data_IF_874677515386
#
_entry.id   IF_874677515386
#
_cell.length_a   1.000
_cell.length_b   1.000
_cell.length_c   1.000
_cell.angle_alpha   90.00
_cell.angle_beta   90.00
_cell.angle_gamma   90.00
#
_symmetry.space_group_name_H-M   'P 1'
#
loop_
_entity.id
_entity.type
_entity.pdbx_description
1 polymer ?
#
# COMPACT_ATOMS: atom_id res chain seq x y z
N UNK A 1 14.62 -16.57 7.35
CA UNK A 1 15.17 -17.37 6.62
C UNK A 1 14.56 -17.05 5.26
N UNK A 2 15.23 -16.54 4.37
CA UNK A 2 14.84 -16.14 2.87
C UNK A 2 13.89 -17.85 2.87
N UNK A 3 12.82 -17.32 1.69
CA UNK A 3 11.96 -18.68 1.43
C UNK A 3 13.34 -19.62 1.02
N UNK A 4 13.90 -19.48 -0.25
CA UNK A 4 15.09 -20.51 -1.17
C UNK A 4 15.94 -21.63 -0.19
N UNK A 5 16.36 -20.91 1.15
CA UNK A 5 17.08 -21.27 2.09
C UNK A 5 16.57 -22.46 3.20
N UNK A 6 14.90 -21.59 3.18
CA UNK A 6 14.36 -22.44 4.25
C UNK A 6 13.57 -23.66 3.23
N UNK A 7 13.33 -23.55 2.00
CA UNK A 7 12.78 -24.66 1.39
C UNK A 7 13.93 -25.87 0.88
N UNK A 8 15.14 -25.18 0.85
CA UNK A 8 16.54 -26.06 1.13
C UNK A 8 16.48 -26.94 2.52
N UNK A 9 16.38 -26.33 3.36
CA UNK A 9 16.43 -26.81 4.74
C UNK A 9 15.38 -28.23 4.39
N UNK A 10 14.17 -27.81 3.82
CA UNK A 10 12.84 -28.56 4.17
C UNK A 10 13.58 -30.21 3.43
N UNK A 11 14.65 -30.16 2.49
CA UNK A 11 15.02 -31.72 1.57
C UNK A 11 15.27 -32.13 2.75
N UNK A 12 14.70 -33.30 3.22
CA UNK A 12 15.37 -34.61 3.84
C UNK A 12 14.75 -35.76 3.19
N UNK A 13 15.76 -37.09 2.65
CA UNK A 13 15.50 -38.28 1.93
C UNK A 13 14.74 -38.91 3.13
N UNK A 14 14.51 -38.96 4.41
CA UNK A 14 13.89 -39.69 5.40
C UNK A 14 12.63 -39.02 5.74
N UNK A 15 12.41 -38.26 5.12
CA UNK A 15 10.67 -37.55 5.21
C UNK A 15 9.75 -38.15 4.28
N UNK A 16 8.40 -38.41 4.34
CA UNK A 16 7.58 -38.67 3.62
C UNK A 16 7.30 -37.11 2.64
N UNK A 17 6.68 -37.32 1.48
CA UNK A 17 6.67 -36.11 0.42
C UNK A 17 5.33 -35.22 1.14
N UNK A 18 4.67 -35.41 1.85
CA UNK A 18 3.91 -34.94 2.38
C UNK A 18 4.18 -33.66 3.77
N UNK A 19 5.03 -34.15 4.40
CA UNK A 19 6.05 -33.72 5.15
C UNK A 19 7.08 -32.62 4.90
N UNK A 20 7.54 -32.71 3.64
CA UNK A 20 8.62 -31.75 2.93
C UNK A 20 7.40 -30.94 2.07
N UNK A 21 6.27 -31.31 1.73
CA UNK A 21 5.52 -30.13 1.17
C UNK A 21 4.82 -28.98 2.01
N UNK A 22 4.70 -29.45 3.23
CA UNK A 22 4.19 -28.63 4.20
C UNK A 22 5.49 -27.56 4.71
N UNK A 23 6.32 -28.64 4.84
CA UNK A 23 7.24 -27.93 5.23
C UNK A 23 7.93 -26.47 4.32
N UNK A 24 7.61 -26.60 3.03
CA UNK A 24 8.21 -25.68 2.33
C UNK A 24 6.80 -24.86 2.00
N UNK A 25 5.71 -24.72 1.98
CA UNK A 25 4.70 -23.90 2.24
C UNK A 25 4.79 -23.01 3.35
N UNK A 26 5.20 -24.10 4.95
CA UNK A 26 5.20 -22.68 5.89
C UNK A 26 6.49 -22.07 5.44
N UNK A 27 7.49 -22.29 4.72
CA UNK A 27 8.60 -21.42 3.94
C UNK A 27 8.08 -19.66 3.47
N UNK A 28 6.78 -20.24 2.43
CA UNK A 28 6.07 -18.92 2.03
C UNK A 28 5.35 -17.93 2.90
N UNK A 29 4.76 -18.57 4.26
CA UNK A 29 4.29 -17.87 4.64
C UNK A 29 4.70 -16.15 5.34
N UNK A 30 6.35 -16.09 5.27
CA UNK A 30 6.84 -14.80 5.23
C UNK A 30 6.33 -13.92 4.83
N UNK A 31 6.61 -14.41 3.40
CA UNK A 31 6.70 -13.47 1.74
C UNK A 31 5.26 -13.04 1.72
N UNK A 32 4.16 -13.94 1.61
CA UNK A 32 2.88 -13.78 1.64
C UNK A 32 2.42 -12.67 2.66
N UNK A 33 2.68 -12.71 3.98
CA UNK A 33 2.56 -11.79 4.98
C UNK A 33 3.17 -10.55 5.00
N UNK A 34 4.25 -10.50 4.15
CA UNK A 34 4.44 -9.08 3.93
C UNK A 34 4.14 -8.92 2.43
N UNK A 35 3.52 -9.94 1.45
CA UNK A 35 2.86 -8.70 0.11
C UNK A 35 1.21 -8.14 0.73
N UNK A 36 0.70 -9.29 1.60
CA UNK A 36 -0.51 -8.43 2.50
C UNK A 36 0.23 -7.36 3.07
N UNK A 37 0.61 -7.13 3.99
CA UNK A 37 1.07 -6.28 4.52
C UNK A 37 1.84 -4.39 3.39
N UNK A 38 2.13 -5.24 2.33
CA UNK A 38 1.96 -3.79 1.18
C UNK A 38 0.30 -3.52 0.31
N UNK A 39 -0.25 -4.57 0.47
CA UNK A 39 -1.10 -4.37 -0.16
C UNK A 39 -2.20 -3.78 0.57
N UNK A 40 -2.27 -4.06 2.01
CA UNK A 40 -3.07 -3.32 2.96
C UNK A 40 -2.87 -1.98 2.79
N UNK A 41 -1.47 -1.80 3.27
CA UNK A 41 -0.67 0.12 3.02
C UNK A 41 -1.11 0.66 2.26
N UNK A 42 -1.07 -0.05 0.74
CA UNK A 42 -1.53 0.81 -0.47
C UNK A 42 -2.71 0.97 -0.32
N UNK A 43 -3.72 -0.09 -0.14
CA UNK A 43 -5.41 -0.08 0.17
C UNK A 43 -5.41 1.61 0.67
N UNK A 44 -5.15 1.50 2.06
CA UNK A 44 -5.28 2.63 2.97
C UNK A 44 -5.16 4.08 2.36
N UNK A 45 -3.50 4.02 1.89
CA UNK A 45 -3.07 5.47 0.65
C UNK A 45 -4.28 5.88 -0.14
N UNK A 46 -4.67 4.93 -1.41
CA UNK A 46 -5.56 4.88 -2.13
C UNK A 46 -7.09 5.16 -1.48
N UNK A 47 -7.59 4.93 -0.45
CA UNK A 47 -8.89 5.43 0.05
C UNK A 47 -8.51 7.37 1.11
N UNK A 48 -7.20 7.07 1.57
CA UNK A 48 -6.80 8.55 1.86
C UNK A 48 -6.96 9.56 0.75
N UNK A 49 -6.29 9.21 -0.46
CA UNK A 49 -6.22 9.84 -1.74
C UNK A 49 -7.55 10.03 -2.57
N UNK A 50 -8.24 8.85 -2.50
CA UNK A 50 -9.81 9.20 -3.43
C UNK A 50 -10.64 10.13 -1.91
N UNK A 51 -10.85 9.96 -0.49
CA UNK A 51 -11.49 10.87 -0.20
C UNK A 51 -11.14 12.52 -0.08
N UNK A 52 -9.68 13.07 -0.61
CA UNK A 52 -9.33 14.19 -0.78
C UNK A 52 -9.78 14.85 -2.15
N UNK A 53 -10.15 13.25 -3.32
CA UNK A 53 -10.74 14.13 -4.26
C UNK A 53 -12.46 14.34 -3.99
N UNK A 54 -12.45 13.75 -3.32
CA UNK A 54 -14.13 14.00 -2.99
C UNK A 54 -14.41 15.43 -2.39
N UNK A 55 -13.49 15.36 -1.39
CA UNK A 55 -13.84 16.97 -0.98
C UNK A 55 -13.65 18.16 -1.99
N UNK A 56 -12.63 17.63 -3.20
CA UNK A 56 -12.08 18.49 -4.00
C UNK A 56 -13.86 18.87 -5.07
N UNK A 57 -14.18 17.80 -5.27
CA UNK A 57 -15.37 17.39 -5.73
C UNK A 57 -16.85 18.43 -5.16
N UNK A 58 -17.09 18.11 -4.20
CA UNK A 58 -17.90 18.73 -3.24
C UNK A 58 -17.62 20.53 -3.41
N UNK A 59 -16.62 21.09 -3.03
CA UNK A 59 -16.15 22.38 -3.37
C UNK A 59 -16.43 22.72 -4.75
N UNK A 60 -16.68 22.49 -5.67
CA UNK A 60 -16.75 22.50 -7.12
C UNK A 60 -18.14 22.65 -7.27
N UNK A 61 -18.76 21.37 -6.84
CA UNK A 61 -20.21 21.53 -6.68
C UNK A 61 -21.00 22.62 -6.09
N UNK A 62 -20.42 22.76 -4.73
CA UNK A 62 -21.03 24.04 -4.06
C UNK A 62 -20.67 26.00 -5.02
N UNK A 63 -19.33 25.48 -5.01
CA UNK A 63 -19.24 26.59 -6.04
C UNK A 63 -20.10 26.91 -7.02
N UNK A 64 -20.48 26.06 -8.02
CA UNK A 64 -21.68 26.03 -9.01
C UNK A 64 -22.83 26.29 -8.93
N UNK A 65 -23.25 26.01 -7.67
CA UNK A 65 -24.37 26.10 -6.57
C UNK A 65 -25.02 27.57 -6.24
N UNK A 66 -23.43 28.33 -5.33
CA UNK A 66 -23.57 30.28 -5.50
C UNK A 66 -23.53 30.63 -6.80
N UNK A 67 -23.45 29.97 -8.15
CA UNK A 67 -23.46 30.49 -9.45
C UNK A 67 -22.00 31.20 -9.54
N UNK A 68 -21.21 31.04 -8.99
CA UNK A 68 -19.54 31.28 -9.09
C UNK A 68 -19.29 30.73 -10.29
N UNK A 69 -19.21 30.88 -11.54
CA UNK A 69 -19.27 30.30 -13.15
C UNK A 69 -17.44 30.11 -13.26
N UNK A 70 -17.23 31.59 -12.86
CA UNK A 70 -16.23 31.89 -13.06
C UNK A 70 -14.37 31.60 -12.30
N UNK A 71 -13.99 30.44 -12.09
CA UNK A 71 -12.92 30.66 -11.69
C UNK A 71 -12.61 28.94 -10.36
N UNK A 72 -14.75 28.12 -10.42
CA UNK A 72 -14.40 27.23 -10.01
C UNK A 72 -13.92 26.28 -10.50
N UNK A 73 -13.55 26.38 -11.92
CA UNK A 73 -12.28 25.30 -12.30
C UNK A 73 -10.99 25.19 -12.10
N UNK A 74 -10.65 26.17 -11.98
CA UNK A 74 -9.44 26.86 -11.37
C UNK A 74 -9.04 26.15 -10.18
N UNK A 75 -10.09 26.29 -9.54
CA UNK A 75 -10.62 26.21 -8.01
C UNK A 75 -10.06 24.64 -7.70
N UNK A 76 -11.00 23.91 -8.55
CA UNK A 76 -10.93 22.30 -8.57
C UNK A 76 -9.71 21.93 -9.33
N UNK A 77 -9.03 22.37 -10.28
CA UNK A 77 -7.47 22.31 -10.43
C UNK A 77 -6.48 22.34 -9.41
N UNK A 78 -6.74 23.87 -8.57
CA UNK A 78 -5.81 23.89 -7.73
C UNK A 78 -6.31 23.01 -6.35
N UNK A 79 -7.02 22.46 -6.33
CA UNK A 79 -7.45 21.13 -5.47
C UNK A 79 -7.15 20.38 -5.57
N UNK A 80 -7.13 19.33 -6.15
CA UNK A 80 -6.65 18.26 -6.75
C UNK A 80 -4.91 18.14 -7.31
N UNK A 81 -4.45 19.37 -7.55
CA UNK A 81 -2.98 19.45 -7.18
C UNK A 81 -2.79 19.56 -5.46
N UNK A 82 -2.88 19.77 -5.03
CA UNK A 82 -2.82 20.02 -3.63
C UNK A 82 -3.02 18.85 -2.90
N UNK A 83 -4.17 18.08 -3.12
CA UNK A 83 -4.40 16.98 -3.10
C UNK A 83 -3.30 15.60 -3.12
N UNK A 84 -2.84 15.63 -4.67
CA UNK A 84 -1.68 15.45 -5.35
C UNK A 84 -0.46 14.85 -4.09
N UNK A 85 -0.24 16.66 -4.17
CA UNK A 85 1.00 16.69 -3.35
C UNK A 85 1.09 16.44 -2.15
N UNK A 86 -0.01 16.67 -1.26
CA UNK A 86 -0.43 15.95 0.03
C UNK A 86 -0.23 14.68 -0.03
N UNK A 87 -0.85 13.72 -1.06
CA UNK A 87 -0.46 12.39 -1.26
C UNK A 87 0.75 11.82 -1.33
N UNK A 88 1.37 12.86 -2.06
CA UNK A 88 2.98 12.62 -2.73
C UNK A 88 3.74 12.63 -1.01
N UNK A 89 3.39 13.72 -0.39
CA UNK A 89 4.14 13.63 0.55
C UNK A 89 4.37 12.78 2.14
N UNK A 90 2.96 11.56 1.92
CA UNK A 90 2.77 10.67 2.74
C UNK A 90 3.32 9.50 2.17
N UNK A 91 3.43 9.46 0.97
CA UNK A 91 4.59 8.26 1.10
C UNK A 91 5.68 7.71 1.53
N UNK A 92 6.65 8.65 1.78
CA UNK A 92 8.05 8.23 2.67
C UNK A 92 7.12 8.06 3.79
N UNK A 93 6.26 8.56 4.55
CA UNK A 93 5.42 7.41 5.84
C UNK A 93 5.01 6.11 5.78
N UNK A 94 4.36 5.96 4.77
CA UNK A 94 3.79 4.77 4.05
C UNK A 94 4.94 3.51 3.83
N UNK A 95 6.30 4.14 2.96
CA UNK A 95 7.50 3.23 2.79
C UNK A 95 7.89 3.28 4.35
N UNK A 96 8.20 3.78 5.04
CA UNK A 96 9.00 3.79 6.83
C UNK A 96 8.14 2.78 7.39
N UNK A 97 6.50 2.94 7.52
CA UNK A 97 6.05 1.87 8.20
C UNK A 97 6.28 0.21 7.18
N UNK A 98 6.30 0.29 6.00
CA UNK A 98 6.57 -0.75 5.79
C UNK A 98 7.79 -1.69 5.73
N UNK A 99 9.19 -0.37 5.99
CA UNK A 99 10.07 -0.67 6.68
C UNK A 99 10.42 -1.84 7.46
N UNK A 100 10.22 -0.68 8.62
CA UNK A 100 10.12 -0.55 10.04
C UNK A 100 9.32 -2.39 10.28
N UNK A 101 7.68 -2.22 9.60
CA UNK A 101 7.72 -4.31 9.52
C UNK A 101 7.98 -4.92 8.96
N UNK A 102 8.43 -5.00 8.01
CA UNK A 102 9.34 -5.55 7.63
C UNK A 102 10.81 -6.01 7.73
N UNK A 103 11.29 -5.14 8.27
CA UNK A 103 12.66 -5.16 9.10
C UNK A 103 13.21 -5.00 7.80
N UNK A 104 13.17 -4.18 6.29
CA UNK A 104 14.26 -4.34 5.38
C UNK A 104 14.80 -2.76 5.63
N UNK A 105 16.18 -3.67 5.92
CA UNK A 105 17.11 -2.83 6.29
C UNK A 105 18.21 -3.49 7.43
N UNK A 106 17.74 -4.29 7.93
CA UNK A 106 18.82 -4.78 9.23
C UNK A 106 19.17 -6.23 8.73
N UNK A 107 20.04 -6.24 7.79
CA UNK A 107 21.28 -7.47 7.31
C UNK A 107 22.54 -6.82 7.56
#
# INVERSE_FOLDING_TARGET
>A
KAYFQCAHDCFDRRRKFEEISNCVENCSIPVMNANQLVENEMAKFQEMMNRSLVVCQDKFEQAKLKQIKTGAINELESCVDRAVQDSIQLLPHVVDRLKNTLSIGRI
#
